data_IF_790805546766
#
_entry.id   IF_790805546766
#
_cell.length_a   1.000
_cell.length_b   1.000
_cell.length_c   1.000
_cell.angle_alpha   90.00
_cell.angle_beta   90.00
_cell.angle_gamma   90.00
#
_symmetry.space_group_name_H-M   'P 1'
#
loop_
_entity.id
_entity.type
_entity.pdbx_description
1 polymer ?
#
# COMPACT_ATOMS: atom_id res chain seq x y z
N UNK A 1 -10.43 -3.06 -7.94
CA UNK A 1 -11.52 -2.56 -6.98
C UNK A 1 -11.08 -2.77 -5.57
N UNK A 2 -11.26 -1.36 -4.96
CA UNK A 2 -10.90 -0.73 -3.73
C UNK A 2 -11.82 -1.56 -3.00
N UNK A 3 -11.24 -2.37 -2.16
CA UNK A 3 -12.37 -2.86 -0.69
C UNK A 3 -11.86 -1.67 0.32
N UNK A 4 -13.05 -1.06 0.65
CA UNK A 4 -13.01 0.08 2.21
C UNK A 4 -12.18 -0.93 2.97
N UNK A 5 -11.37 -0.20 4.11
CA UNK A 5 -10.71 -0.66 5.21
C UNK A 5 -11.75 -0.83 6.44
N UNK A 6 -11.64 -2.00 6.67
CA UNK A 6 -12.66 -2.09 8.04
C UNK A 6 -11.86 -2.30 8.81
N UNK A 7 -11.88 -1.93 10.32
CA UNK A 7 -11.31 -2.96 11.24
C UNK A 7 -12.48 -2.86 12.56
N UNK A 8 -13.09 -4.08 13.21
CA UNK A 8 -14.24 -4.12 14.02
C UNK A 8 -13.37 -4.80 15.45
N UNK A 9 -13.65 -3.86 16.29
CA UNK A 9 -13.21 -4.33 18.11
C UNK A 9 -13.96 -5.09 18.52
N UNK A 10 -13.68 -6.47 19.45
CA UNK A 10 -14.43 -7.16 19.98
C UNK A 10 -14.95 -6.71 21.57
N UNK A 11 -15.91 -7.41 22.05
CA UNK A 11 -16.31 -6.89 23.62
C UNK A 11 -14.68 -7.05 25.03
N UNK A 12 -13.86 -7.55 24.44
CA UNK A 12 -12.84 -7.89 25.12
C UNK A 12 -11.57 -6.97 24.68
N UNK A 13 -11.72 -5.97 23.46
CA UNK A 13 -11.25 -4.92 23.50
C UNK A 13 -9.99 -5.14 21.99
N UNK A 14 -10.71 -6.56 21.88
CA UNK A 14 -9.09 -7.19 20.37
C UNK A 14 -10.26 -6.76 18.82
N UNK A 15 -9.05 -6.56 18.19
CA UNK A 15 -9.33 -6.31 16.57
C UNK A 15 -9.61 -7.49 16.24
N UNK A 16 -10.38 -8.15 15.79
CA UNK A 16 -10.85 -8.84 14.72
C UNK A 16 -10.30 -8.55 13.32
N UNK A 17 -10.02 -9.75 12.47
CA UNK A 17 -8.97 -9.87 11.57
C UNK A 17 -9.56 -8.67 10.16
N UNK A 18 -8.41 -8.05 9.79
CA UNK A 18 -8.76 -6.62 9.50
C UNK A 18 -10.05 -7.19 7.37
N UNK A 19 -10.58 -6.35 7.68
CA UNK A 19 -11.34 -6.57 5.84
C UNK A 19 -10.81 -5.49 4.99
N UNK A 20 -9.98 -5.82 4.21
CA UNK A 20 -9.47 -4.67 2.78
C UNK A 20 -7.80 -4.06 2.95
N UNK A 21 -6.78 -3.48 2.37
CA UNK A 21 -5.82 -3.54 2.51
C UNK A 21 -5.43 -2.03 2.15
N UNK A 22 -4.52 -0.90 2.69
CA UNK A 22 -4.48 0.00 1.93
C UNK A 22 -3.16 -0.81 0.92
N UNK A 23 -3.25 0.17 -0.23
CA UNK A 23 -2.19 0.27 -1.43
C UNK A 23 -1.53 1.75 -1.85
N UNK A 24 -0.26 1.53 -2.29
CA UNK A 24 0.66 2.51 -2.43
C UNK A 24 -0.39 3.22 -3.94
N UNK A 25 -0.82 4.62 -4.43
CA UNK A 25 -0.62 4.83 -5.42
C UNK A 25 0.23 4.83 -6.65
N UNK A 26 -0.17 5.35 -7.82
CA UNK A 26 1.11 4.97 -9.07
C UNK A 26 1.95 6.57 -8.65
N UNK A 27 3.18 6.20 -8.81
CA UNK A 27 4.23 6.55 -8.35
C UNK A 27 4.77 6.67 -7.00
N UNK A 28 3.86 5.83 -6.10
CA UNK A 28 4.61 5.42 -4.85
C UNK A 28 4.92 3.96 -4.55
N UNK A 29 5.77 3.59 -3.94
CA UNK A 29 6.25 2.28 -3.47
C UNK A 29 5.93 1.95 -2.03
N UNK A 30 5.47 0.71 -1.85
CA UNK A 30 5.20 0.29 -0.08
C UNK A 30 6.67 0.33 0.44
N UNK A 31 7.03 0.71 1.77
CA UNK A 31 8.02 0.62 2.73
C UNK A 31 7.98 0.68 3.76
N UNK A 32 8.83 0.13 4.94
CA UNK A 32 8.41 0.17 6.09
C UNK A 32 7.28 -1.31 6.37
N UNK A 33 7.27 -2.30 5.66
CA UNK A 33 6.40 -3.82 5.47
C UNK A 33 5.29 -3.38 4.86
N UNK A 34 5.04 -1.90 4.15
CA UNK A 34 3.61 -1.45 3.94
C UNK A 34 3.20 -0.38 4.65
N UNK A 35 3.43 -0.44 5.19
CA UNK A 35 2.31 0.75 6.50
C UNK A 35 3.06 2.51 5.81
N UNK A 36 4.18 2.27 5.08
CA UNK A 36 4.57 3.90 4.68
C UNK A 36 4.37 3.77 3.01
N UNK A 37 3.96 4.71 1.80
CA UNK A 37 3.92 4.99 0.74
C UNK A 37 4.98 6.02 0.13
N UNK A 38 6.26 5.52 -0.42
CA UNK A 38 7.27 6.54 -0.18
C UNK A 38 7.66 6.75 -2.25
N UNK A 39 7.27 8.09 -1.97
CA UNK A 39 7.51 8.32 -3.88
C UNK A 39 9.09 8.08 -4.39
N UNK A 40 8.53 7.29 -5.78
CA UNK A 40 9.51 6.85 -6.48
C UNK A 40 10.46 7.47 -6.34
N UNK A 41 12.04 7.24 -6.20
CA UNK A 41 13.69 7.75 -6.26
C UNK A 41 13.52 8.08 -8.09
N UNK A 42 14.30 9.48 -7.97
CA UNK A 42 14.79 9.44 -9.43
C UNK A 42 15.26 8.70 -10.20
N UNK A 43 14.65 8.49 -11.33
CA UNK A 43 14.94 7.42 -12.35
C UNK A 43 14.26 5.96 -12.44
N UNK A 44 13.19 5.93 -11.47
CA UNK A 44 12.34 4.77 -11.19
C UNK A 44 10.53 5.71 -11.48
N UNK A 45 10.03 4.24 -12.23
CA UNK A 45 8.33 4.93 -12.13
C UNK A 45 7.82 3.35 -11.49
N UNK A 46 6.54 3.60 -11.15
CA UNK A 46 5.37 2.84 -10.81
C UNK A 46 3.83 3.06 -11.26
N UNK A 47 3.61 2.40 -12.51
CA UNK A 47 2.20 3.27 -13.67
C UNK A 47 1.05 2.60 -13.13
N UNK A 48 0.75 1.72 -11.73
CA UNK A 48 -0.36 1.17 -11.43
C UNK A 48 -0.34 1.23 -9.75
N UNK A 49 -1.49 1.53 -9.33
CA UNK A 49 -1.68 1.55 -7.71
C UNK A 49 -1.02 -0.28 -7.06
N UNK A 50 -0.79 -0.07 -5.89
CA UNK A 50 -0.47 -1.45 -5.37
C UNK A 50 1.11 -1.33 -4.45
N UNK A 51 1.67 -2.67 -4.34
CA UNK A 51 2.27 -2.94 -2.98
C UNK A 51 3.67 -3.07 -4.19
N UNK A 52 3.92 -3.01 -5.43
CA UNK A 52 5.08 -3.40 -6.21
C UNK A 52 5.71 -2.26 -5.91
N UNK A 53 7.47 -2.76 -5.86
CA UNK A 53 8.32 -1.56 -5.68
C UNK A 53 8.30 -0.81 -7.26
N UNK A 54 9.19 0.39 -6.89
CA UNK A 54 9.17 1.32 -8.17
C UNK A 54 10.52 0.21 -8.94
N UNK A 55 10.52 0.59 -10.52
CA UNK A 55 11.09 0.08 -11.37
C UNK A 55 11.82 1.18 -12.49
N UNK A 56 13.17 0.65 -12.63
CA UNK A 56 13.66 1.64 -13.50
C UNK A 56 12.67 2.32 -14.57
N UNK A 57 13.33 3.33 -14.88
CA UNK A 57 12.73 3.99 -16.58
C UNK A 57 13.45 3.21 -17.50
N UNK A 58 12.67 2.72 -18.51
CA UNK A 58 13.13 2.46 -19.49
C UNK A 58 13.87 3.44 -20.50
N UNK A 59 15.06 2.53 -21.67
CA UNK A 59 15.73 3.91 -22.24
C UNK A 59 15.13 4.77 -23.44
#
# INVERSE_FOLDING_TARGET
VDVPIKLYCNGDGEWLVPIGRCMCKAGFEAVENGTVCRGCPSGTFKANQGHEACTHCPI
#
